data_IF_482617377940
#
_entry.id   IF_482617377940
#
_cell.length_a   1.000
_cell.length_b   1.000
_cell.length_c   1.000
_cell.angle_alpha   90.00
_cell.angle_beta   90.00
_cell.angle_gamma   90.00
#
_symmetry.space_group_name_H-M   'P 1'
#
loop_
_entity.id
_entity.type
_entity.pdbx_description
1 polymer ?
#
# COMPACT_ATOMS: atom_id res chain seq x y z
N UNK A 1 -8.82 -2.09 0.29
CA UNK A 1 -8.30 -0.92 1.37
C UNK A 1 -8.18 0.34 0.30
N UNK A 2 -8.40 -0.33 -0.78
CA UNK A 2 -8.15 1.38 -1.81
C UNK A 2 -10.18 1.88 -1.97
N UNK A 3 -10.79 0.67 -2.30
CA UNK A 3 -12.43 1.12 -2.56
C UNK A 3 -12.94 1.71 -1.38
N UNK A 4 -11.81 1.36 -0.45
CA UNK A 4 -12.74 1.96 1.41
C UNK A 4 -12.08 3.48 1.03
N UNK A 5 -10.77 3.42 1.08
CA UNK A 5 -10.30 4.90 0.89
C UNK A 5 -11.00 6.13 -0.20
N UNK A 6 -11.40 5.37 -1.32
CA UNK A 6 -11.73 6.11 -2.62
C UNK A 6 -13.60 6.35 -1.56
N UNK A 7 -14.31 5.40 -0.77
CA UNK A 7 -15.47 6.07 -0.32
C UNK A 7 -15.04 6.64 0.86
N UNK A 8 -14.44 6.91 1.57
CA UNK A 8 -13.35 7.90 2.60
C UNK A 8 -13.51 9.03 2.20
N UNK A 9 -13.48 10.01 0.99
CA UNK A 9 -13.01 10.87 0.41
C UNK A 9 -11.80 10.96 -0.53
N UNK A 10 -11.29 9.92 -0.79
CA UNK A 10 -9.69 9.98 -1.72
C UNK A 10 -10.28 10.40 -3.10
N UNK A 11 -9.56 11.30 -3.79
CA UNK A 11 -9.32 11.74 -4.90
C UNK A 11 -9.20 10.78 -6.11
N UNK A 12 -8.25 9.67 -5.85
CA UNK A 12 -7.65 8.97 -6.42
C UNK A 12 -6.93 7.57 -5.82
N UNK A 13 -6.77 6.53 -6.46
CA UNK A 13 -6.06 5.40 -5.86
C UNK A 13 -5.81 4.67 -6.90
N UNK A 14 -4.45 4.61 -7.11
CA UNK A 14 -3.38 3.57 -7.50
C UNK A 14 -3.49 2.37 -7.01
N UNK A 15 -3.88 0.96 -7.86
CA UNK A 15 -3.30 -0.03 -7.18
C UNK A 15 -2.37 -0.90 -7.75
N UNK A 16 -1.36 -1.22 -6.61
CA UNK A 16 0.35 -2.12 -7.75
C UNK A 16 -0.46 -3.39 -7.61
N UNK A 17 -0.44 -4.35 -9.11
CA UNK A 17 -0.63 -5.64 -8.85
C UNK A 17 -0.27 -6.14 -10.22
N UNK A 18 0.58 -6.85 -10.41
CA UNK A 18 0.99 -7.60 -11.40
C UNK A 18 0.22 -9.21 -11.58
N UNK A 19 -0.71 -9.81 -11.02
CA UNK A 19 -0.93 -11.06 -10.74
C UNK A 19 -2.61 -11.25 -11.58
N UNK A 20 -2.60 -11.76 -12.92
CA UNK A 20 -3.93 -11.22 -13.41
C UNK A 20 -5.30 -11.52 -12.91
N UNK A 21 -4.94 -12.25 -12.24
CA UNK A 21 -6.76 -12.98 -11.39
C UNK A 21 -6.43 -11.74 -10.52
N UNK A 22 -5.76 -11.81 -9.81
CA UNK A 22 -6.04 -10.07 -8.63
C UNK A 22 -6.47 -8.94 -9.45
N UNK A 23 -5.66 -8.60 -10.87
CA UNK A 23 -6.42 -7.55 -11.41
C UNK A 23 -8.01 -7.72 -12.05
N UNK A 24 -8.42 -8.89 -12.29
CA UNK A 24 -9.70 -9.20 -12.59
C UNK A 24 -10.60 -8.56 -11.60
N UNK A 25 -9.98 -9.12 -10.44
CA UNK A 25 -10.94 -8.96 -9.52
C UNK A 25 -11.32 -7.83 -8.50
N UNK A 26 -9.82 -7.01 -8.93
CA UNK A 26 -10.09 -5.34 -8.53
C UNK A 26 -10.60 -4.85 -9.41
N UNK A 27 -10.52 -5.14 -10.84
CA UNK A 27 -11.42 -4.64 -11.58
C UNK A 27 -12.64 -4.42 -11.57
N UNK A 28 -13.12 -6.16 -11.02
CA UNK A 28 -14.81 -6.28 -11.07
C UNK A 28 -15.46 -5.67 -9.87
N UNK A 29 -14.59 -5.02 -8.94
CA UNK A 29 -14.88 -4.88 -7.51
C UNK A 29 -15.00 -3.23 -7.83
N UNK A 30 -14.09 -2.49 -8.57
CA UNK A 30 -14.44 -0.91 -9.07
C UNK A 30 -15.28 -1.12 -9.58
N UNK A 31 -16.00 -1.63 -10.58
CA UNK A 31 -16.86 -1.23 -11.21
C UNK A 31 -18.09 -1.64 -10.56
N UNK A 32 -18.22 -2.31 -9.96
CA UNK A 32 -19.66 -2.90 -8.66
C UNK A 32 -19.78 -1.80 -7.59
N UNK A 33 -18.89 -1.17 -7.59
CA UNK A 33 -18.88 0.22 -6.41
C UNK A 33 -18.94 1.17 -7.07
N UNK A 34 -18.61 1.65 -8.27
CA UNK A 34 -18.72 2.70 -9.24
C UNK A 34 -17.37 3.64 -9.01
N UNK A 35 -16.41 3.12 -8.83
CA UNK A 35 -15.22 3.57 -8.27
C UNK A 35 -14.27 3.49 -9.84
N UNK A 36 -14.27 3.33 -10.66
CA UNK A 36 -13.77 3.28 -11.49
C UNK A 36 -12.72 4.54 -11.85
N UNK A 37 -13.49 5.76 -12.36
CA UNK A 37 -12.89 7.01 -12.68
C UNK A 37 -12.24 7.63 -11.89
N UNK A 38 -12.22 6.85 -10.53
CA UNK A 38 -11.08 7.48 -9.34
C UNK A 38 -9.91 6.37 -9.14
N UNK A 39 -9.93 5.34 -10.03
CA UNK A 39 -8.75 4.49 -9.53
C UNK A 39 -8.22 3.82 -11.25
N UNK A 40 -6.81 3.56 -10.81
CA UNK A 40 -6.24 2.99 -11.56
C UNK A 40 -5.44 1.78 -11.31
N UNK A 41 -5.17 0.98 -12.23
CA UNK A 41 -4.29 -0.29 -11.71
C UNK A 41 -2.62 -0.19 -12.45
N UNK A 42 -1.69 -0.23 -11.79
CA UNK A 42 -0.25 -0.09 -12.10
C UNK A 42 0.17 -1.31 -11.94
N UNK A 43 0.99 -1.70 -13.37
CA UNK A 43 1.46 -3.38 -13.46
C UNK A 43 2.80 -3.37 -12.49
N UNK A 44 3.74 -2.13 -12.68
CA UNK A 44 5.18 -2.17 -12.08
C UNK A 44 5.61 -0.61 -11.45
N UNK A 45 6.32 -1.00 -10.78
CA UNK A 45 6.57 0.15 -9.90
C UNK A 45 6.86 1.70 -10.61
N UNK A 46 7.83 1.29 -11.85
CA UNK A 46 8.02 2.48 -12.30
C UNK A 46 6.76 2.98 -13.09
N UNK A 47 5.66 2.90 -13.01
CA UNK A 47 4.18 3.39 -13.32
C UNK A 47 3.82 4.25 -12.02
N UNK A 48 4.27 4.46 -10.95
CA UNK A 48 3.66 4.83 -9.73
C UNK A 48 4.24 6.40 -9.71
N UNK A 49 2.85 7.23 -9.52
CA UNK A 49 3.59 8.40 -9.23
C UNK A 49 4.14 8.73 -7.48
N UNK A 50 3.73 9.94 -7.20
CA UNK A 50 3.56 10.26 -5.34
C UNK A 50 2.71 10.72 -5.03
N UNK A 51 2.74 9.65 -3.18
CA UNK A 51 1.35 9.66 -3.23
C UNK A 51 1.26 10.16 -1.42
N UNK A 52 0.08 10.19 -1.26
CA UNK A 52 0.00 11.17 0.43
C UNK A 52 0.01 10.06 1.48
N UNK A 53 -0.85 8.57 0.55
CA UNK A 53 -1.15 7.67 1.33
C UNK A 53 -0.95 6.20 0.75
N UNK A 54 0.52 5.76 1.58
CA UNK A 54 0.93 4.44 0.87
C UNK A 54 0.34 3.34 1.80
N UNK A 55 -0.88 2.22 1.17
CA UNK A 55 -0.99 0.69 1.98
C UNK A 55 -0.43 -0.12 1.39
N UNK A 56 0.46 -0.89 2.16
CA UNK A 56 1.26 -2.00 1.76
C UNK A 56 0.99 -3.19 1.92
N UNK A 57 0.76 -3.93 1.67
CA UNK A 57 0.35 -5.40 2.42
C UNK A 57 0.95 -6.75 1.63
N UNK A 58 2.09 -7.12 1.75
CA UNK A 58 2.74 -7.82 0.97
C UNK A 58 2.44 -9.19 1.79
N UNK A 59 2.33 -10.47 0.60
CA UNK A 59 2.53 -12.06 1.13
C UNK A 59 3.28 -11.96 2.38
N UNK A 60 2.37 -12.73 3.61
CA UNK A 60 3.35 -13.22 4.65
C UNK A 60 4.36 -13.81 4.66
N UNK A 61 4.26 -14.94 3.60
CA UNK A 61 5.23 -16.11 3.46
C UNK A 61 6.69 -15.73 2.58
N UNK A 62 6.11 -14.14 2.03
CA UNK A 62 7.45 -13.28 0.78
C UNK A 62 7.05 -12.04 1.47
N UNK A 63 7.15 -11.10 1.94
CA UNK A 63 6.61 -10.01 2.06
C UNK A 63 7.74 -8.88 1.67
N UNK A 64 8.45 -9.50 0.37
CA UNK A 64 9.54 -8.33 -0.42
C UNK A 64 9.20 -7.07 0.47
N UNK A 65 10.57 -7.02 1.40
CA UNK A 65 10.33 -5.82 1.70
C UNK A 65 11.47 -4.87 1.14
N UNK A 66 12.46 -5.26 -0.17
CA UNK A 66 13.01 -4.70 -1.23
C UNK A 66 12.37 -3.86 -1.95
N UNK A 67 10.85 -4.70 -2.25
CA UNK A 67 9.64 -3.96 -3.02
C UNK A 67 9.28 -2.63 -2.34
N UNK A 68 9.32 -2.94 -0.81
CA UNK A 68 8.33 -2.00 -0.16
C UNK A 68 9.19 -0.47 0.06
N UNK A 69 10.68 -0.55 0.39
CA UNK A 69 11.70 0.34 0.27
C UNK A 69 11.67 1.06 -0.92
N UNK A 70 11.07 0.43 -2.21
CA UNK A 70 11.07 1.09 -3.32
C UNK A 70 9.92 2.11 -3.50
N UNK A 71 9.10 1.38 -3.16
CA UNK A 71 7.44 2.31 -2.83
C UNK A 71 7.64 3.32 -1.81
N UNK A 72 8.31 3.38 -0.56
CA UNK A 72 8.27 4.20 0.19
C UNK A 72 9.16 5.27 -0.39
N UNK A 73 9.86 5.39 -1.64
CA UNK A 73 10.13 6.48 -2.31
C UNK A 73 9.72 7.52 -2.95
N UNK A 74 8.53 6.76 -3.62
CA UNK A 74 6.68 7.31 -3.62
C UNK A 74 6.22 8.14 -3.30
N UNK A 75 6.20 8.08 -1.80
CA UNK A 75 5.45 8.83 -0.70
C UNK A 75 6.01 9.99 -0.43
N UNK A 76 4.85 11.18 -0.52
CA UNK A 76 5.28 12.01 -0.39
C UNK A 76 5.81 12.72 1.17
N UNK A 77 6.45 13.92 0.99
CA UNK A 77 6.78 14.44 2.19
C UNK A 77 5.72 14.92 2.92
N UNK A 78 5.44 13.81 4.35
CA UNK A 78 4.24 14.67 5.12
C UNK A 78 3.33 13.38 4.72
N UNK A 79 3.62 12.43 3.96
CA UNK A 79 3.37 11.29 3.73
C UNK A 79 2.80 10.20 4.90
N UNK A 80 1.97 9.19 4.48
CA UNK A 80 2.08 7.72 5.73
C UNK A 80 1.97 6.79 4.98
N UNK A 81 2.92 5.73 5.44
CA UNK A 81 2.57 4.45 5.07
C UNK A 81 2.48 3.70 6.09
N UNK A 82 1.69 2.84 5.59
CA UNK A 82 0.91 1.87 6.60
C UNK A 82 1.19 0.67 6.21
N UNK A 83 1.63 -0.38 6.97
CA UNK A 83 2.53 -1.55 6.57
C UNK A 83 2.20 -2.46 7.25
N UNK A 84 1.53 -4.00 6.45
CA UNK A 84 0.88 -4.91 7.43
C UNK A 84 2.47 -6.09 7.03
N UNK A 85 2.73 -6.36 8.00
CA UNK A 85 3.60 -7.43 7.93
C UNK A 85 3.57 -8.61 8.76
N UNK A 86 3.97 -10.06 8.72
CA UNK A 86 4.22 -11.20 9.55
C UNK A 86 4.92 -10.93 10.72
N UNK A 87 5.37 -11.05 11.70
CA UNK A 87 6.14 -11.15 12.80
C UNK A 87 7.95 -11.42 12.66
N UNK A 88 7.53 -12.28 11.86
CA UNK A 88 8.93 -12.74 11.35
C UNK A 88 8.51 -13.18 9.46
N UNK A 89 9.64 -12.48 8.90
CA UNK A 89 11.08 -11.80 8.92
C UNK A 89 10.34 -10.25 9.12
N UNK A 90 10.94 -9.92 10.23
CA UNK A 90 11.31 -8.29 10.80
C UNK A 90 11.12 -7.43 9.67
N UNK A 91 10.36 -6.03 8.92
CA UNK A 91 10.92 -5.38 8.01
C UNK A 91 12.24 -4.62 8.77
N UNK A 92 12.75 -4.15 7.79
CA UNK A 92 14.12 -2.91 7.77
C UNK A 92 13.78 -1.82 8.32
N UNK A 93 14.12 -0.59 8.83
CA UNK A 93 14.18 0.21 9.05
C UNK A 93 14.04 1.41 7.75
N UNK A 94 13.22 1.84 7.54
CA UNK A 94 13.40 2.66 6.03
C UNK A 94 13.84 3.78 6.31
N UNK A 95 14.59 4.39 5.46
CA UNK A 95 15.23 6.06 5.65
C UNK A 95 14.42 7.00 5.42
N UNK A 96 14.21 8.33 6.68
CA UNK A 96 13.33 9.10 6.25
C UNK A 96 11.88 8.66 6.87
N UNK A 97 12.06 7.83 7.24
CA UNK A 97 10.61 7.58 7.89
C UNK A 97 10.28 7.71 9.05
N UNK A 98 9.62 8.21 9.90
CA UNK A 98 9.49 8.11 11.87
C UNK A 98 8.15 7.33 11.95
N UNK A 99 8.70 5.95 12.86
CA UNK A 99 7.35 5.46 13.17
C UNK A 99 6.27 5.77 14.13
N UNK A 100 5.61 6.21 13.80
CA UNK A 100 4.29 6.61 14.87
C UNK A 100 3.62 5.32 15.29
N UNK A 101 3.49 4.30 15.09
CA UNK A 101 2.68 3.48 15.72
C UNK A 101 3.36 1.68 15.22
N UNK A 102 3.22 0.70 16.15
CA UNK A 102 3.08 -0.57 15.52
C UNK A 102 2.41 -1.47 16.84
N UNK A 103 1.79 -1.90 16.11
CA UNK A 103 0.63 -2.93 16.69
C UNK A 103 0.34 -4.25 16.52
N UNK A 104 0.50 -4.91 17.00
CA UNK A 104 0.63 -6.51 16.74
C UNK A 104 -0.92 -6.86 17.05
N UNK A 105 -1.43 -8.26 16.41
CA UNK A 105 -2.43 -8.58 16.01
C UNK A 105 -2.13 -10.29 16.09
N UNK A 106 -3.04 -11.03 16.16
CA UNK A 106 -2.79 -12.31 15.67
C UNK A 106 -2.48 -12.72 14.58
N UNK A 107 -0.95 -13.13 14.78
CA UNK A 107 0.34 -13.19 13.45
C UNK A 107 0.00 -12.26 12.43
N UNK A 108 -0.07 -10.86 12.92
CA UNK A 108 0.16 -9.82 11.88
C UNK A 108 0.71 -8.70 12.95
N UNK A 109 1.16 -8.17 12.36
CA UNK A 109 1.79 -6.67 13.19
C UNK A 109 1.34 -5.76 12.03
N UNK A 110 0.80 -4.34 12.24
CA UNK A 110 0.87 -2.85 11.69
C UNK A 110 1.43 -2.19 12.27
N UNK A 111 2.58 -1.29 10.82
CA UNK A 111 3.17 -0.37 11.51
C UNK A 111 2.93 0.71 10.75
N UNK A 112 2.59 2.02 11.34
CA UNK A 112 2.23 3.24 10.53
C UNK A 112 3.59 4.32 10.76
N UNK A 113 3.94 4.65 9.29
CA UNK A 113 5.31 5.64 9.33
C UNK A 113 4.74 7.07 8.72
N UNK A 114 5.35 8.12 8.93
CA UNK A 114 5.44 9.60 8.53
C UNK A 114 6.70 9.99 7.91
N UNK A 115 6.53 10.23 6.68
CA UNK A 115 7.57 10.73 5.92
C UNK A 115 8.24 12.52 6.51
N UNK A 116 9.05 12.53 7.10
CA UNK A 116 9.45 13.91 7.10
C UNK A 116 10.15 14.43 6.28
#
# INVERSE_FOLDING_TARGET
LGITAISNGANSVDFLEKNPEAIKTISANLKKHKCNEKAKIVKNIDGLSVYDLIFADPPYDNPQYELVEKIVQKLAQGGILVLSHPKEPTPPTFDGLELLSDRSYAGACIKIYFKQ
#
